data_IF_951964636496
#
_entry.id   IF_951964636496
#
_cell.length_a   1.000
_cell.length_b   1.000
_cell.length_c   1.000
_cell.angle_alpha   90.00
_cell.angle_beta   90.00
_cell.angle_gamma   90.00
#
_symmetry.space_group_name_H-M   'P 1'
#
loop_
_entity.id
_entity.type
_entity.pdbx_description
1 polymer ?
#
# COMPACT_ATOMS: atom_id res chain seq x y z
N UNK A 1 -24.53 23.92 -39.84
CA UNK A 1 -23.70 22.69 -39.55
C UNK A 1 -23.08 22.36 -38.22
N UNK A 2 -22.49 21.14 -38.15
CA UNK A 2 -22.49 20.43 -37.12
C UNK A 2 -21.28 20.47 -36.10
N UNK A 3 -22.09 20.41 -34.86
CA UNK A 3 -20.60 20.75 -33.49
C UNK A 3 -19.67 19.56 -34.07
N UNK A 4 -18.45 20.20 -33.03
CA UNK A 4 -17.42 19.28 -32.71
C UNK A 4 -16.72 19.93 -31.41
N UNK A 5 -17.01 19.52 -29.86
CA UNK A 5 -16.20 20.15 -28.52
C UNK A 5 -14.54 19.39 -28.77
N UNK A 6 -13.84 20.21 -28.06
CA UNK A 6 -12.43 19.71 -27.68
C UNK A 6 -12.42 19.39 -26.51
N UNK A 7 -12.86 18.18 -26.02
CA UNK A 7 -12.34 17.78 -24.95
C UNK A 7 -10.48 17.06 -25.04
N UNK A 8 -9.66 18.18 -23.92
CA UNK A 8 -9.01 17.92 -23.97
C UNK A 8 -8.93 16.49 -23.06
N UNK A 9 -9.03 15.41 -22.89
CA UNK A 9 -9.05 13.41 -22.82
C UNK A 9 -7.55 13.82 -22.38
N UNK A 10 -7.10 14.42 -21.64
CA UNK A 10 -5.57 13.87 -20.14
C UNK A 10 -5.90 12.38 -20.41
N UNK A 11 -5.60 11.49 -20.64
CA UNK A 11 -5.22 10.23 -20.60
C UNK A 11 -4.72 10.34 -19.42
N UNK A 12 -4.64 10.41 -17.99
CA UNK A 12 -3.96 10.10 -16.82
C UNK A 12 -3.03 8.81 -16.91
N UNK A 13 -1.76 8.79 -17.53
CA UNK A 13 -1.16 7.83 -17.89
C UNK A 13 -0.74 7.40 -16.09
N UNK A 14 -2.12 6.33 -16.03
CA UNK A 14 -1.75 5.24 -14.76
C UNK A 14 -0.19 4.63 -14.27
N UNK A 15 0.68 5.41 -13.64
CA UNK A 15 1.83 5.17 -13.41
C UNK A 15 1.61 4.04 -12.37
N UNK A 16 1.69 2.60 -13.02
CA UNK A 16 2.29 1.28 -12.20
C UNK A 16 3.57 1.37 -11.33
N UNK A 17 3.44 1.87 -10.30
CA UNK A 17 4.83 1.98 -9.84
C UNK A 17 5.13 0.17 -8.99
N UNK A 18 6.39 0.05 -8.64
CA UNK A 18 6.75 -1.27 -8.16
C UNK A 18 6.64 -0.70 -6.60
N UNK A 19 5.72 -1.89 -5.66
CA UNK A 19 6.22 -1.79 -4.21
C UNK A 19 7.39 -1.03 -4.04
N UNK A 20 7.98 -1.65 -4.85
CA UNK A 20 9.37 -1.76 -4.26
C UNK A 20 10.47 -0.19 -4.54
N UNK A 21 9.63 0.49 -5.38
CA UNK A 21 9.92 2.08 -5.62
C UNK A 21 9.84 3.05 -4.25
N UNK A 22 8.91 2.84 -3.94
CA UNK A 22 8.11 3.41 -2.44
C UNK A 22 8.68 3.02 -1.19
N UNK A 23 8.88 0.99 -1.11
CA UNK A 23 9.39 1.03 0.06
C UNK A 23 10.26 -0.34 -0.68
N UNK A 24 11.49 -0.18 -0.22
CA UNK A 24 12.65 -0.80 -1.19
C UNK A 24 13.05 -2.39 -0.04
N UNK A 25 11.73 -2.89 -0.34
CA UNK A 25 11.05 -4.39 0.07
C UNK A 25 12.64 -5.12 -0.38
N UNK A 26 13.27 -5.48 -1.27
CA UNK A 26 14.18 -6.16 -2.15
C UNK A 26 15.84 -5.73 -1.42
N UNK A 27 15.97 -4.43 -1.52
CA UNK A 27 17.45 -3.94 -0.42
C UNK A 27 16.99 -4.65 1.03
N UNK A 28 15.85 -4.19 1.48
CA UNK A 28 15.71 -5.01 3.11
C UNK A 28 15.95 -6.39 3.11
N UNK A 29 14.91 -7.11 2.49
CA UNK A 29 14.55 -8.28 2.08
C UNK A 29 15.17 -9.19 1.29
N UNK A 30 16.79 -8.88 0.78
CA UNK A 30 17.18 -9.61 -0.63
C UNK A 30 16.93 -10.89 -1.10
N UNK A 31 16.23 -11.78 -0.26
CA UNK A 31 16.14 -13.34 -0.09
C UNK A 31 14.54 -13.96 0.23
N UNK A 32 13.40 -12.83 0.41
CA UNK A 32 12.07 -12.81 0.99
C UNK A 32 11.13 -13.21 -0.48
N UNK A 33 10.22 -13.51 -0.29
CA UNK A 33 9.39 -13.37 -1.38
C UNK A 33 8.28 -12.60 -0.57
N UNK A 34 8.00 -11.26 -1.33
CA UNK A 34 6.74 -9.92 -1.42
C UNK A 34 5.93 -11.04 -0.38
N UNK A 35 5.53 -11.94 -0.68
CA UNK A 35 4.74 -12.86 0.24
C UNK A 35 4.80 -13.15 1.69
N UNK A 36 6.26 -13.15 1.93
CA UNK A 36 6.87 -13.18 3.33
C UNK A 36 6.93 -12.08 4.41
N UNK A 37 7.76 -11.56 3.08
CA UNK A 37 7.51 -9.70 3.54
C UNK A 37 6.25 -8.81 3.91
N UNK A 38 4.64 -9.86 3.55
CA UNK A 38 3.54 -9.07 4.02
C UNK A 38 3.00 -9.86 4.85
N UNK A 39 3.53 -10.97 5.26
CA UNK A 39 3.26 -11.52 6.49
C UNK A 39 4.20 -10.83 7.90
N UNK A 40 5.33 -10.69 7.28
CA UNK A 40 6.02 -9.58 8.61
C UNK A 40 5.89 -7.58 8.70
N UNK A 41 5.33 -7.37 7.48
CA UNK A 41 5.54 -6.00 7.41
C UNK A 41 3.97 -5.32 6.47
N UNK A 42 2.74 -5.94 7.07
CA UNK A 42 1.45 -5.67 6.20
C UNK A 42 0.86 -4.47 6.99
N UNK A 43 1.45 -3.86 7.93
CA UNK A 43 1.25 -2.46 8.77
C UNK A 43 1.72 -1.47 8.27
N UNK A 44 3.24 -1.76 7.54
CA UNK A 44 4.03 -0.61 6.60
C UNK A 44 2.93 -0.44 5.02
N UNK A 45 2.51 -1.85 5.01
CA UNK A 45 1.46 -1.98 3.46
C UNK A 45 0.11 -0.81 3.82
N UNK A 46 -0.45 -1.02 5.05
CA UNK A 46 -1.28 0.11 5.74
C UNK A 46 -0.82 1.63 5.53
N UNK A 47 -0.04 1.81 6.00
CA UNK A 47 0.58 3.23 6.37
C UNK A 47 1.00 3.85 4.61
N UNK A 48 1.46 3.25 3.70
CA UNK A 48 1.89 3.78 2.87
C UNK A 48 0.64 3.67 1.89
N UNK A 49 -0.47 2.90 1.93
CA UNK A 49 -1.84 2.78 1.31
C UNK A 49 -2.48 4.36 1.88
N UNK A 50 -2.32 4.63 3.14
CA UNK A 50 -3.10 5.72 3.80
C UNK A 50 -2.96 6.73 4.19
N UNK A 51 -1.08 7.16 3.31
CA UNK A 51 -0.43 7.81 3.18
C UNK A 51 -0.14 8.79 1.49
N UNK A 52 0.13 7.92 0.66
CA UNK A 52 -0.28 8.00 -0.73
C UNK A 52 -1.42 7.55 -1.42
N UNK A 53 -1.99 8.70 -1.88
CA UNK A 53 -3.42 8.20 -2.44
C UNK A 53 -3.41 7.48 -4.18
N UNK A 54 -2.17 7.39 -4.35
CA UNK A 54 -1.79 7.33 -5.62
C UNK A 54 -1.34 5.18 -5.57
N UNK A 55 -1.37 5.02 -4.45
CA UNK A 55 -1.21 3.54 -3.96
C UNK A 55 -2.98 2.87 -4.15
N UNK A 56 -2.63 1.81 -4.94
CA UNK A 56 -3.79 1.06 -5.15
C UNK A 56 -3.02 -0.31 -5.44
N UNK A 57 -4.15 -1.43 -5.04
CA UNK A 57 -3.82 -2.60 -5.09
C UNK A 57 -4.86 -3.18 -6.20
N UNK A 58 -4.58 -4.21 -6.90
CA UNK A 58 -5.48 -4.66 -7.98
C UNK A 58 -6.32 -5.38 -7.18
N UNK A 59 -7.45 -6.27 -7.49
CA UNK A 59 -8.61 -7.22 -6.86
C UNK A 59 -7.85 -8.73 -6.19
N UNK A 60 -7.38 -8.54 -7.04
CA UNK A 60 -6.52 -9.92 -6.80
C UNK A 60 -5.49 -9.93 -5.84
N UNK A 61 -4.47 -8.95 -5.91
CA UNK A 61 -3.48 -8.38 -4.58
C UNK A 61 -4.36 -8.13 -3.28
N UNK A 62 -4.98 -7.30 -3.65
CA UNK A 62 -6.33 -6.94 -2.47
C UNK A 62 -6.76 -8.12 -1.46
N UNK A 63 -7.18 -8.93 -1.85
CA UNK A 63 -7.98 -10.56 -1.95
C UNK A 63 -6.46 -11.46 -0.98
N UNK A 64 -5.55 -11.65 -2.03
CA UNK A 64 -4.28 -12.22 -1.57
C UNK A 64 -4.01 -11.16 -0.33
N UNK A 65 -3.84 -10.59 -0.29
CA UNK A 65 -3.40 -9.68 0.87
C UNK A 65 -4.38 -9.33 2.14
N UNK A 66 -5.88 -9.82 2.13
CA UNK A 66 -6.69 -10.23 3.19
C UNK A 66 -6.69 -11.42 3.33
N UNK A 67 -6.41 -12.15 2.88
CA UNK A 67 -5.94 -13.78 3.05
C UNK A 67 -4.84 -14.48 3.94
N UNK A 68 -3.78 -13.30 3.06
CA UNK A 68 -2.21 -13.55 4.42
C UNK A 68 -2.46 -12.68 5.79
N UNK A 69 -3.13 -11.94 5.64
CA UNK A 69 -3.21 -10.69 6.84
C UNK A 69 -4.17 -11.31 7.81
N UNK A 70 -5.00 -12.17 7.65
CA UNK A 70 -6.13 -12.22 8.37
C UNK A 70 -5.54 -12.84 9.43
N UNK A 71 -6.71 -12.50 11.07
CA UNK A 71 -6.23 -12.63 12.02
C UNK A 71 -5.07 -11.47 12.70
N UNK A 72 -4.22 -11.05 11.58
CA UNK A 72 -3.51 -10.26 12.47
C UNK A 72 -3.66 -9.23 13.45
N UNK A 73 -2.93 -8.65 14.63
CA UNK A 73 -3.18 -7.81 15.22
C UNK A 73 -2.57 -6.76 15.37
N UNK A 74 -3.20 -5.28 14.93
CA UNK A 74 -2.71 -4.63 15.05
C UNK A 74 -0.96 -3.99 15.99
N UNK A 75 -0.11 -3.94 16.01
CA UNK A 75 0.41 -3.85 16.71
C UNK A 75 1.82 -2.38 16.53
N UNK A 76 1.01 -1.66 15.70
CA UNK A 76 1.73 -0.40 15.35
C UNK A 76 2.57 0.34 16.88
N UNK A 77 3.17 0.98 17.17
CA UNK A 77 3.77 1.78 18.41
C UNK A 77 4.17 2.97 17.84
N UNK A 78 4.36 4.07 18.46
CA UNK A 78 4.81 5.39 17.51
C UNK A 78 6.42 5.75 17.66
N UNK A 79 6.84 6.25 17.14
CA UNK A 79 8.21 6.37 16.65
C UNK A 79 8.48 7.05 18.68
N UNK A 80 9.37 6.31 19.29
CA UNK A 80 10.33 6.86 20.18
C UNK A 80 10.85 8.25 20.23
N UNK A 81 11.50 8.58 18.92
CA UNK A 81 11.53 9.88 18.82
C UNK A 81 11.28 10.75 17.80
N UNK A 82 11.01 11.96 18.73
CA UNK A 82 9.54 12.98 17.86
C UNK A 82 10.17 13.59 16.71
N UNK A 83 11.20 13.47 16.00
CA UNK A 83 11.90 14.41 14.79
C UNK A 83 12.21 12.81 13.66
N UNK A 84 11.73 11.92 14.00
CA UNK A 84 11.74 11.23 12.59
C UNK A 84 10.79 10.19 11.60
N UNK A 85 10.31 11.46 10.44
CA UNK A 85 9.18 10.81 10.09
C UNK A 85 8.75 8.97 10.01
N UNK A 86 7.34 8.81 10.08
CA UNK A 86 6.83 7.42 10.29
C UNK A 86 7.87 6.39 9.61
N UNK A 87 8.54 6.73 8.39
CA UNK A 87 9.12 5.68 7.64
C UNK A 87 10.62 5.72 7.69
N UNK A 88 10.87 6.48 8.59
CA UNK A 88 12.96 7.15 9.07
C UNK A 88 12.54 6.42 10.50
N UNK A 89 11.57 6.03 11.45
CA UNK A 89 11.78 5.39 12.58
C UNK A 89 11.09 3.94 12.41
N UNK A 90 11.18 3.59 11.06
CA UNK A 90 10.75 2.19 10.94
C UNK A 90 11.33 1.24 11.98
N UNK A 91 10.78 0.70 12.80
CA UNK A 91 10.87 -0.22 13.92
C UNK A 91 12.47 -1.04 12.95
N UNK A 92 13.32 -1.54 13.64
CA UNK A 92 14.32 -1.66 13.40
C UNK A 92 13.87 -3.15 13.24
N UNK A 93 13.84 -4.15 12.26
CA UNK A 93 13.65 -5.40 12.02
C UNK A 93 13.83 -6.28 12.88
N UNK A 94 13.70 -6.04 14.44
CA UNK A 94 13.53 -7.09 15.45
C UNK A 94 12.32 -7.30 15.88
N UNK A 95 11.12 -6.87 15.58
CA UNK A 95 9.54 -7.35 15.63
C UNK A 95 8.58 -6.89 14.62
N UNK A 96 7.74 -7.80 13.80
CA UNK A 96 7.25 -7.34 12.85
C UNK A 96 5.86 -6.32 13.08
N UNK A 97 6.06 -5.87 11.92
CA UNK A 97 4.59 -4.95 11.43
C UNK A 97 3.44 -5.45 11.29
N UNK A 98 2.55 -5.44 11.89
CA UNK A 98 0.98 -6.66 11.43
C UNK A 98 0.56 -5.73 11.41
N UNK A 99 -0.32 -6.03 10.49
CA UNK A 99 -1.97 -5.69 10.36
C UNK A 99 -2.70 -6.24 9.66
N UNK A 100 -4.03 -6.58 10.13
CA UNK A 100 -5.42 -6.94 9.26
C UNK A 100 -5.61 -6.28 8.50
N UNK A 101 -5.36 -6.59 6.94
CA UNK A 101 -6.13 -6.00 6.20
C UNK A 101 -7.70 -6.07 5.06
N UNK A 102 -8.05 -7.31 6.25
CA UNK A 102 -9.66 -7.27 6.06
C UNK A 102 -10.51 -5.98 6.65
N UNK A 103 -9.79 -4.59 6.72
CA UNK A 103 -10.82 -3.69 7.07
C UNK A 103 -11.39 -3.03 6.02
N UNK A 104 -12.66 -2.91 6.48
CA UNK A 104 -13.65 -2.37 5.18
C UNK A 104 -13.22 -0.90 4.85
N UNK A 105 -12.73 -0.71 6.04
CA UNK A 105 -11.93 1.67 5.03
C UNK A 105 -10.84 1.44 4.41
N UNK A 106 -10.40 0.05 4.55
CA UNK A 106 -9.21 0.06 3.19
C UNK A 106 -9.53 -0.65 1.99
N UNK A 107 -10.96 -1.16 2.41
CA UNK A 107 -11.45 -1.95 0.95
C UNK A 107 -12.10 -1.25 0.61
N UNK A 108 -12.65 -0.65 0.84
CA UNK A 108 -13.76 0.40 -0.05
C UNK A 108 -13.00 1.36 -0.67
N UNK A 109 -11.60 1.87 0.34
CA UNK A 109 -10.94 2.98 -0.28
C UNK A 109 -10.24 2.41 -1.69
N UNK A 110 -9.89 1.15 -1.28
CA UNK A 110 -8.91 0.20 -2.56
C UNK A 110 -9.52 0.35 -4.26
N UNK A 111 -11.05 0.07 -3.66
CA UNK A 111 -12.38 -0.32 -4.58
C UNK A 111 -12.13 1.40 -5.57
N UNK A 112 -12.63 2.17 -4.36
CA UNK A 112 -12.53 3.38 -5.06
C UNK A 112 -11.77 4.34 -6.01
N UNK A 113 -10.50 3.77 -5.35
CA UNK A 113 -8.88 4.24 -6.13
C UNK A 113 -9.37 3.49 -7.27
N UNK A 114 -9.01 2.05 -7.27
CA UNK A 114 -9.14 1.65 -8.98
C UNK A 114 -10.06 2.03 -9.93
N UNK A 115 -11.20 1.90 -9.25
CA UNK A 115 -12.76 2.87 -10.01
C UNK A 115 -12.07 4.66 -10.86
N UNK A 116 -11.21 4.68 -10.07
CA UNK A 116 -10.85 5.95 -10.44
C UNK A 116 -9.69 6.07 -11.86
N UNK A 117 -9.01 4.64 -11.51
CA UNK A 117 -7.89 4.60 -12.30
C UNK A 117 -8.55 3.65 -13.70
N UNK A 118 -9.34 3.64 -13.87
CA UNK A 118 -9.60 2.87 -15.27
C UNK A 118 -10.64 4.17 -16.21
#
# INVERSE_FOLDING_TARGET
MTRQPSHNEQTIEIMVFEIDDVIPFSRRHPNESIRLITRYDSGYLKDLFKKDDRVCFSEECMKELCRLTKDHKDNWEPPTAKNLGIFASLKPYGTPYLYNLNDITIIEENAKRLEKSI
#
